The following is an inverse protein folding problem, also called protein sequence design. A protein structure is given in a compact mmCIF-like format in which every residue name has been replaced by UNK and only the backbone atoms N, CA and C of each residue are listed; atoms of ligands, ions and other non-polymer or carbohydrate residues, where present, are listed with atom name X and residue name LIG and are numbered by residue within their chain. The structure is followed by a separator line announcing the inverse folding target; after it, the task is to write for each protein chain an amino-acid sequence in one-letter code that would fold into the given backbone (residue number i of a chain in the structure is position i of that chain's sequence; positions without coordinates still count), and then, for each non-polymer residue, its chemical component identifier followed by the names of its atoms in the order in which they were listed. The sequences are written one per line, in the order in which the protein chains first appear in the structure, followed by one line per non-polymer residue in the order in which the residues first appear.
data_IF_387357923037
#
_entry.id   IF_387357923037
#
_cell.length_a   1.000
_cell.length_b   1.000
_cell.length_c   1.000
_cell.angle_alpha   90.00
_cell.angle_beta   90.00
_cell.angle_gamma   90.00
#
_symmetry.space_group_name_H-M   'P 1'
#
loop_
_entity.id
_entity.type
_entity.pdbx_description
1 polymer ?
#
# COMPACT_ATOMS: atom_id res chain seq x y z
N UNK A 1 -8.38 10.57 -28.51
CA UNK A 1 -10.05 10.52 -28.14
C UNK A 1 -10.85 10.91 -27.62
N UNK A 2 -11.73 11.57 -27.69
CA UNK A 2 -13.09 12.06 -26.97
C UNK A 2 -14.20 11.09 -27.05
N UNK A 3 -14.63 10.79 -25.83
CA UNK A 3 -15.75 9.93 -25.04
C UNK A 3 -16.58 10.67 -24.37
N UNK A 4 -18.23 10.86 -24.75
CA UNK A 4 -18.85 11.64 -23.94
C UNK A 4 -20.02 10.24 -23.53
N UNK A 5 -19.48 10.61 -22.25
CA UNK A 5 -20.46 9.51 -21.76
C UNK A 5 -21.68 10.22 -20.14
N UNK A 6 -22.48 9.69 -20.01
CA UNK A 6 -23.74 10.81 -19.26
C UNK A 6 -23.21 10.31 -17.96
N UNK A 7 -23.52 10.74 -16.89
CA UNK A 7 -23.50 10.70 -14.97
C UNK A 7 -24.87 9.69 -14.97
N UNK A 8 -25.26 8.85 -14.65
CA UNK A 8 -25.96 8.20 -14.09
C UNK A 8 -26.60 8.19 -12.80
N UNK A 9 -27.75 7.97 -12.34
CA UNK A 9 -28.43 8.25 -11.06
C UNK A 9 -27.43 7.44 -9.81
N UNK A 10 -27.25 8.42 -8.79
CA UNK A 10 -26.30 8.39 -7.72
C UNK A 10 -24.82 8.85 -7.87
N UNK A 11 -24.38 9.44 -9.04
CA UNK A 11 -23.34 10.68 -9.45
C UNK A 11 -22.28 9.01 -10.16
N UNK A 12 -22.96 7.91 -10.78
CA UNK A 12 -22.06 7.06 -11.15
C UNK A 12 -21.53 7.07 -12.89
N UNK A 13 -20.03 7.06 -13.15
CA UNK A 13 -19.96 7.48 -14.52
C UNK A 13 -19.47 5.75 -14.74
N UNK A 14 -20.15 5.42 -16.02
CA UNK A 14 -19.19 4.26 -16.61
C UNK A 14 -18.04 4.68 -17.53
N UNK A 15 -16.99 3.85 -16.81
CA UNK A 15 -15.58 4.26 -17.53
C UNK A 15 -16.07 3.10 -19.54
N UNK A 16 -15.55 3.46 -20.62
CA UNK A 16 -16.00 2.45 -21.73
C UNK A 16 -14.76 1.86 -21.78
N UNK A 17 -15.11 0.06 -22.69
CA UNK A 17 -13.94 -0.41 -22.73
C UNK A 17 -13.06 -0.07 -23.63
N UNK A 18 -13.08 0.56 -24.26
CA UNK A 18 -12.61 1.44 -25.08
C UNK A 18 -11.24 1.84 -24.72
N UNK A 19 -11.54 2.61 -23.04
CA UNK A 19 -10.54 3.39 -22.34
C UNK A 19 -10.10 1.94 -21.33
N UNK A 20 -11.18 1.43 -20.60
CA UNK A 20 -10.69 0.33 -20.27
C UNK A 20 -9.47 -0.73 -20.57
N UNK A 21 -9.18 -0.62 -21.59
CA UNK A 21 -8.27 -2.01 -22.77
C UNK A 21 -7.09 -1.19 -22.74
N UNK A 22 -6.49 -0.12 -22.48
CA UNK A 22 -5.60 1.03 -22.71
C UNK A 22 -4.99 1.12 -21.39
N UNK A 23 -5.69 1.36 -20.19
CA UNK A 23 -5.48 1.80 -18.58
C UNK A 23 -5.74 0.34 -17.63
N UNK A 24 -4.85 -0.21 -17.56
CA UNK A 24 -4.71 -1.97 -16.55
C UNK A 24 -5.74 -1.90 -15.59
N UNK A 25 -5.61 -0.27 -14.63
CA UNK A 25 -5.95 0.17 -13.06
C UNK A 25 -7.38 0.13 -13.17
N UNK A 26 -7.89 0.45 -14.31
CA UNK A 26 -9.57 0.28 -14.37
C UNK A 26 -10.14 -0.99 -14.54
N UNK A 27 -10.12 -2.10 -13.37
CA UNK A 27 -10.97 -3.07 -13.41
C UNK A 27 -11.69 -3.23 -11.81
N UNK A 28 -12.70 -3.49 -12.33
CA UNK A 28 -13.87 -4.10 -11.07
C UNK A 28 -13.58 -3.84 -10.22
N UNK A 29 -13.76 -3.43 -8.83
CA UNK A 29 -13.39 -3.23 -7.40
C UNK A 29 -12.04 -3.00 -7.13
N UNK A 30 -11.62 -2.30 -8.44
CA UNK A 30 -10.57 -1.02 -8.03
C UNK A 30 -10.99 -0.01 -6.95
N UNK A 31 -9.74 0.22 -6.36
CA UNK A 31 -9.45 1.39 -5.35
C UNK A 31 -8.50 2.56 -6.61
N UNK A 32 -9.59 3.49 -6.58
CA UNK A 32 -9.28 4.88 -7.36
C UNK A 32 -9.42 5.95 -6.29
N UNK A 33 -8.25 6.97 -6.39
CA UNK A 33 -8.41 8.62 -5.82
C UNK A 33 -8.75 9.14 -6.80
N UNK A 34 -9.93 10.47 -6.14
CA UNK A 34 -10.27 10.99 -7.03
C UNK A 34 -10.19 12.48 -6.82
N UNK A 35 -9.78 13.47 -7.61
CA UNK A 35 -8.94 14.90 -7.43
C UNK A 35 -9.58 15.43 -8.53
N UNK A 36 -10.13 17.00 -7.70
CA UNK A 36 -10.74 17.89 -8.43
C UNK A 36 -9.55 18.98 -8.41
N UNK A 37 -8.93 19.02 -9.83
CA UNK A 37 -7.66 19.71 -10.29
C UNK A 37 -8.07 21.27 -10.75
N UNK A 38 -9.25 21.11 -11.22
CA UNK A 38 -9.72 22.83 -11.99
C UNK A 38 -11.16 22.66 -11.58
N UNK A 39 -12.04 23.69 -11.60
CA UNK A 39 -13.20 23.76 -11.85
C UNK A 39 -14.11 23.00 -12.65
N UNK A 40 -13.84 22.67 -14.01
CA UNK A 40 -13.97 21.79 -15.24
C UNK A 40 -13.19 20.59 -15.30
N UNK A 41 -12.44 20.12 -14.44
CA UNK A 41 -11.52 18.81 -14.53
C UNK A 41 -11.55 18.19 -13.09
N UNK A 42 -12.11 16.77 -12.91
CA UNK A 42 -11.93 16.08 -12.56
C UNK A 42 -10.83 15.09 -12.46
N UNK A 43 -9.90 14.70 -11.85
CA UNK A 43 -8.69 13.43 -12.19
C UNK A 43 -8.95 12.50 -11.18
N UNK A 44 -9.01 11.07 -12.36
CA UNK A 44 -9.21 9.80 -11.47
C UNK A 44 -7.98 9.03 -11.62
N UNK A 45 -7.15 8.31 -10.72
CA UNK A 45 -6.05 7.47 -10.21
C UNK A 45 -5.91 6.57 -9.66
N UNK A 46 -5.19 5.24 -9.93
CA UNK A 46 -5.77 4.35 -9.23
C UNK A 46 -4.99 4.69 -7.55
N UNK A 47 -5.55 4.14 -6.58
CA UNK A 47 -5.25 4.32 -5.36
C UNK A 47 -3.82 3.32 -5.28
N UNK A 48 -2.89 3.90 -5.62
CA UNK A 48 -1.28 3.04 -5.17
C UNK A 48 -1.11 3.85 -3.49
N UNK A 49 -1.21 2.62 -2.64
CA UNK A 49 -0.58 3.15 -1.46
C UNK A 49 1.16 3.26 -1.94
N UNK A 50 1.59 4.33 -1.92
CA UNK A 50 2.89 4.47 -1.54
C UNK A 50 3.57 4.19 -0.27
N UNK A 51 3.89 2.60 -0.69
CA UNK A 51 4.57 1.41 0.44
C UNK A 51 5.82 2.93 0.79
N UNK A 52 6.08 3.67 1.98
CA UNK A 52 6.87 3.90 2.41
C UNK A 52 8.18 2.98 2.76
N UNK A 53 8.53 2.63 1.38
CA UNK A 53 9.72 1.46 1.61
C UNK A 53 10.72 1.81 2.48
N UNK A 54 11.10 3.62 3.40
CA UNK A 54 12.02 3.83 4.23
C UNK A 54 11.11 3.32 5.71
N UNK A 55 10.14 3.76 5.83
CA UNK A 55 9.28 3.04 6.74
C UNK A 55 9.40 1.95 7.25
N UNK A 56 9.28 1.00 6.22
CA UNK A 56 9.33 -0.38 6.21
C UNK A 56 10.90 -1.33 6.39
N UNK A 57 11.57 -0.64 5.97
CA UNK A 57 13.34 -0.92 6.49
C UNK A 57 14.30 -0.48 7.70
N UNK A 58 13.23 1.09 7.58
CA UNK A 58 13.07 1.48 9.56
C UNK A 58 12.97 0.07 10.57
N UNK A 59 11.48 -0.09 10.43
CA UNK A 59 10.97 -1.23 10.69
C UNK A 59 11.89 -2.60 10.94
N UNK A 60 11.98 -2.99 9.86
CA UNK A 60 13.08 -3.99 9.83
C UNK A 60 14.30 -4.09 10.64
N UNK A 61 14.98 -2.84 10.03
CA UNK A 61 15.97 -2.41 11.15
C UNK A 61 16.07 -2.64 12.85
N UNK A 62 15.11 -2.13 13.34
CA UNK A 62 14.33 -1.85 14.47
C UNK A 62 14.12 -3.62 15.36
N UNK A 63 13.47 -4.03 14.36
CA UNK A 63 13.24 -5.55 15.15
C UNK A 63 14.38 -6.22 14.73
N UNK A 64 15.53 -6.47 13.76
CA UNK A 64 16.59 -6.94 13.99
C UNK A 64 17.39 -6.68 15.40
N UNK A 65 17.50 -5.20 15.72
CA UNK A 65 18.36 -4.82 16.28
C UNK A 65 17.87 -5.01 17.99
N UNK A 66 16.54 -5.42 18.02
CA UNK A 66 15.43 -6.23 19.11
C UNK A 66 16.52 -7.33 19.52
N UNK A 67 16.46 -8.12 18.06
CA UNK A 67 17.07 -9.56 18.19
C UNK A 67 18.08 -9.32 18.79
N UNK A 68 19.18 -8.25 18.62
CA UNK A 68 20.45 -8.78 18.80
C UNK A 68 20.54 -7.88 20.39
N UNK A 69 19.49 -7.61 21.13
CA UNK A 69 19.38 -6.83 22.51
C UNK A 69 19.06 -7.59 23.46
N UNK A 70 18.65 -8.96 22.90
CA UNK A 70 18.92 -10.35 24.22
C UNK A 70 19.80 -10.40 24.94
N UNK A 71 19.48 -9.30 26.30
CA UNK A 71 20.58 -9.53 27.01
C UNK A 71 20.93 -10.70 27.88
N UNK A 72 20.85 -11.90 27.28
CA UNK A 72 21.20 -13.28 27.83
C UNK A 72 22.00 -13.85 26.36
N UNK A 73 23.61 -13.64 26.57
CA UNK A 73 24.15 -15.05 25.40
C UNK A 73 23.74 -16.45 25.18
N UNK A 74 23.64 -16.86 24.43
CA UNK A 74 23.35 -18.16 23.84
C UNK A 74 24.29 -19.17 25.46
N UNK A 75 25.36 -18.82 25.52
CA UNK A 75 26.49 -18.96 26.38
C UNK A 75 25.66 -18.91 27.99
N UNK A 76 25.34 -17.73 28.31
CA UNK A 76 25.06 -16.91 30.01
C UNK A 76 23.74 -18.05 29.75
N UNK A 77 22.88 -18.29 28.68
CA UNK A 77 21.53 -19.09 29.12
C UNK A 77 21.93 -20.72 29.33
N UNK A 78 22.94 -21.30 28.70
CA UNK A 78 23.44 -22.25 28.75
C UNK A 78 24.12 -22.81 30.35
N UNK A 79 24.88 -21.58 30.54
CA UNK A 79 25.84 -21.17 31.38
C UNK A 79 24.49 -21.36 33.00
N UNK A 80 23.54 -20.49 33.26
CA UNK A 80 22.27 -20.64 33.85
C UNK A 80 20.86 -21.59 33.81
N UNK A 81 21.56 -22.61 32.98
CA UNK A 81 21.33 -24.18 32.75
C UNK A 81 21.80 -25.11 33.41
N UNK A 82 23.16 -25.39 33.78
CA UNK A 82 23.95 -25.86 33.93
C UNK A 82 24.17 -26.01 35.64
N UNK A 83 23.57 -24.46 35.77
CA UNK A 83 24.07 -24.04 37.37
C UNK A 83 22.46 -24.67 38.07
N UNK A 84 21.46 -25.03 37.14
CA UNK A 84 20.17 -25.18 37.72
C UNK A 84 19.46 -26.66 37.99
N UNK A 85 20.94 -27.62 38.08
CA UNK A 85 20.75 -28.82 38.02
C UNK A 85 21.85 -29.82 38.57
#
# INVERSE_FOLDING_TARGET
MKTVSIVRDRGQLTIPDSIRRVVSWVTPMSAVSISVLKPDEIVIKPHQKKVDWDQVWENIRKSRAISSKGKISAAEFLEQDRRSH
#
